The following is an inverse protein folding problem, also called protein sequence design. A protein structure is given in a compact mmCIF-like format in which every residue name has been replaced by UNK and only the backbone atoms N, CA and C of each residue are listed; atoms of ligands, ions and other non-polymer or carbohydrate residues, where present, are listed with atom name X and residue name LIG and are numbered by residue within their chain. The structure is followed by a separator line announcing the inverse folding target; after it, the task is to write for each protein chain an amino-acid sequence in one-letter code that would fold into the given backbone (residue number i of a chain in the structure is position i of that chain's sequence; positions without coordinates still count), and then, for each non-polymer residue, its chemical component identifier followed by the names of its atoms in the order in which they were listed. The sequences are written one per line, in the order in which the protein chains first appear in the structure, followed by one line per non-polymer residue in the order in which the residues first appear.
data_IF_155004916095
#
_entry.id   IF_155004916095
#
_cell.length_a   1.000
_cell.length_b   1.000
_cell.length_c   1.000
_cell.angle_alpha   90.00
_cell.angle_beta   90.00
_cell.angle_gamma   90.00
#
_symmetry.space_group_name_H-M   'P 1'
#
loop_
_entity.id
_entity.type
_entity.pdbx_description
1 polymer ?
#
# COMPACT_ATOMS: atom_id res chain seq x y z
N UNK A 1 -2.76 -7.63 -8.06
CA UNK A 1 -1.64 -7.47 -8.29
C UNK A 1 -0.75 -7.63 -6.42
N UNK A 2 -0.13 -8.47 -5.99
CA UNK A 2 0.69 -8.39 -4.94
C UNK A 2 2.30 -7.94 -4.49
N UNK A 3 2.26 -7.49 -3.69
CA UNK A 3 3.54 -6.75 -3.54
C UNK A 3 3.34 -6.94 -1.24
N UNK A 4 4.57 -6.08 -1.45
CA UNK A 4 5.45 -6.46 -0.04
C UNK A 4 5.40 -4.53 0.69
N UNK A 5 4.99 -4.92 1.54
CA UNK A 5 5.18 -3.05 2.26
C UNK A 5 6.38 -3.04 2.65
N UNK A 6 7.09 -1.83 2.01
CA UNK A 6 8.30 -1.44 1.76
C UNK A 6 8.43 -0.54 3.49
N UNK A 7 7.55 0.27 3.62
CA UNK A 7 7.21 0.67 4.88
C UNK A 7 6.46 1.48 4.98
N UNK A 8 5.25 1.46 6.27
CA UNK A 8 4.87 2.62 6.49
C UNK A 8 4.63 3.16 7.58
N UNK A 9 3.94 4.38 7.78
CA UNK A 9 3.97 5.27 8.85
C UNK A 9 2.63 6.11 9.33
N UNK A 10 1.72 5.33 9.76
CA UNK A 10 0.89 5.23 10.38
C UNK A 10 0.50 6.55 11.12
N UNK A 11 1.27 7.42 11.53
CA UNK A 11 1.03 8.90 12.07
C UNK A 11 1.11 9.99 10.85
N UNK A 12 1.26 9.46 9.78
CA UNK A 12 1.24 10.29 8.75
C UNK A 12 0.86 9.68 7.83
N UNK A 13 -0.11 8.22 7.71
CA UNK A 13 -0.89 7.76 7.09
C UNK A 13 -0.43 7.53 5.55
N UNK A 14 0.68 7.59 5.32
CA UNK A 14 1.02 6.88 4.44
C UNK A 14 2.37 6.21 3.85
N UNK A 15 2.47 5.10 2.85
CA UNK A 15 3.92 4.68 2.76
C UNK A 15 4.06 3.91 1.34
N UNK A 16 4.55 3.00 1.12
CA UNK A 16 5.10 2.61 -0.13
C UNK A 16 4.89 0.77 -0.10
N UNK A 17 4.98 -0.02 -1.44
CA UNK A 17 4.39 -1.01 -1.08
C UNK A 17 5.59 -1.32 -2.28
N UNK A 18 6.39 -2.57 -2.32
CA UNK A 18 7.01 -3.28 -3.34
C UNK A 18 6.12 -3.92 -4.12
N UNK A 19 5.89 -3.63 -5.41
CA UNK A 19 5.23 -4.86 -6.43
C UNK A 19 6.26 -5.86 -6.70
N UNK A 20 5.77 -7.14 -6.44
CA UNK A 20 6.13 -8.49 -6.92
C UNK A 20 6.91 -8.49 -8.41
N UNK A 21 5.77 -7.49 -8.70
CA UNK A 21 5.87 -8.03 -10.56
C UNK A 21 6.36 -6.58 -10.93
N UNK A 22 7.24 -5.52 -10.10
CA UNK A 22 7.88 -4.51 -10.94
C UNK A 22 8.73 -3.79 -9.90
N UNK A 23 9.20 -2.53 -10.52
CA UNK A 23 10.98 -2.23 -10.38
C UNK A 23 10.48 -0.99 -9.77
N UNK A 24 9.40 -0.16 -9.05
CA UNK A 24 9.11 1.00 -8.86
C UNK A 24 8.59 0.80 -7.33
N UNK A 25 8.20 1.62 -6.42
CA UNK A 25 7.78 0.94 -5.35
C UNK A 25 6.47 2.04 -5.66
N UNK A 26 5.50 1.85 -5.02
CA UNK A 26 4.17 2.29 -5.44
C UNK A 26 3.55 3.38 -3.66
N UNK A 27 3.20 4.29 -3.74
CA UNK A 27 2.46 5.26 -3.09
C UNK A 27 1.24 4.41 -2.51
N UNK A 28 1.19 4.80 -1.21
CA UNK A 28 0.10 4.15 -0.38
C UNK A 28 -0.48 5.09 0.55
N UNK A 29 -1.44 5.39 0.32
CA UNK A 29 -2.36 6.09 1.67
C UNK A 29 -3.39 5.51 2.71
N UNK A 30 -3.62 6.09 3.44
CA UNK A 30 -4.40 5.21 4.81
C UNK A 30 -5.45 4.79 3.98
N UNK A 31 -6.24 6.00 3.27
CA UNK A 31 -7.38 6.03 3.03
C UNK A 31 -7.65 4.82 1.83
N UNK A 32 -6.49 4.12 1.34
CA UNK A 32 -6.78 3.17 -0.09
C UNK A 32 -6.18 2.22 0.74
N UNK A 33 -6.40 1.68 1.66
CA UNK A 33 -6.40 0.50 2.87
C UNK A 33 -7.91 -0.08 3.47
N UNK A 34 -8.19 -1.03 2.87
CA UNK A 34 -9.22 -2.09 3.26
C UNK A 34 -9.09 -2.65 4.77
N UNK A 35 -9.52 -2.29 5.55
CA UNK A 35 -9.04 -2.91 6.88
C UNK A 35 -10.91 -3.14 7.57
N UNK A 36 -11.20 -4.04 8.06
CA UNK A 36 -12.38 -4.35 8.53
C UNK A 36 -12.51 -4.39 10.01
N UNK A 37 -12.91 -3.47 9.94
CA UNK A 37 -13.48 -2.81 11.38
C UNK A 37 -11.76 -2.59 12.21
N UNK A 38 -10.32 -2.52 11.74
CA UNK A 38 -9.04 -1.98 12.46
C UNK A 38 -9.15 -0.29 11.87
N UNK A 39 -7.78 -0.37 12.35
CA UNK A 39 -6.86 0.94 11.81
C UNK A 39 -6.45 0.15 10.70
N UNK A 40 -6.36 1.48 10.04
CA UNK A 40 -6.11 1.25 8.53
C UNK A 40 -4.62 1.82 8.42
N UNK A 41 -3.66 0.53 8.72
CA UNK A 41 -2.50 0.71 9.07
C UNK A 41 -1.07 -0.94 8.10
N UNK A 42 -0.26 -0.44 7.76
CA UNK A 42 0.69 -1.60 7.64
C UNK A 42 1.50 -1.58 8.26
N UNK A 43 2.17 -2.68 8.12
CA UNK A 43 3.19 -3.14 8.98
C UNK A 43 4.62 -3.60 7.77
N UNK A 44 5.70 -3.27 7.93
CA UNK A 44 7.09 -3.22 7.21
C UNK A 44 7.42 -4.61 7.01
N UNK A 45 7.41 -4.81 5.61
CA UNK A 45 7.44 -6.60 5.56
C UNK A 45 5.81 -7.39 4.94
N UNK A 46 4.83 -6.38 5.22
CA UNK A 46 3.74 -7.61 5.14
C UNK A 46 3.60 -7.37 3.53
N UNK A 47 2.61 -8.63 3.61
CA UNK A 47 2.80 -8.72 2.37
C UNK A 47 0.56 -8.32 2.23
N UNK A 48 0.80 -8.17 0.67
CA UNK A 48 -0.78 -7.06 0.08
C UNK A 48 -0.95 -7.28 -0.86
N UNK A 49 -2.39 -7.06 -1.04
CA UNK A 49 -2.99 -7.44 -2.53
C UNK A 49 -3.37 -6.01 -2.90
N UNK A 50 -3.27 -5.22 -3.81
CA UNK A 50 -3.41 -4.66 -4.52
C UNK A 50 -4.25 -4.17 -5.75
N UNK A 51 -4.51 -2.91 -6.24
CA UNK A 51 -4.40 -2.54 -7.76
C UNK A 51 -3.79 -1.22 -7.76
N UNK A 52 -3.52 -0.63 -9.25
CA UNK A 52 -2.45 0.17 -9.38
C UNK A 52 -3.32 1.32 -9.94
N UNK A 53 -3.35 2.40 -9.27
CA UNK A 53 -3.96 3.36 -9.80
C UNK A 53 -3.14 4.51 -10.24
N UNK A 54 -3.32 5.83 -11.03
CA UNK A 54 -2.29 6.95 -11.42
C UNK A 54 -3.08 7.98 -10.80
N UNK A 55 -2.15 8.20 -9.81
CA UNK A 55 -2.12 9.53 -9.05
C UNK A 55 -1.58 11.09 -9.44
N UNK A 56 -1.62 12.06 -8.62
CA UNK A 56 -0.93 12.99 -8.64
C UNK A 56 0.30 13.08 -8.62
N UNK A 57 0.99 11.86 -7.91
CA UNK A 57 2.56 11.90 -7.63
C UNK A 57 2.71 10.70 -8.81
N UNK A 58 1.86 10.30 -9.45
CA UNK A 58 2.32 9.30 -10.38
C UNK A 58 2.06 7.57 -9.73
N UNK A 59 2.27 6.61 -9.68
CA UNK A 59 1.34 5.05 -9.89
C UNK A 59 1.72 5.21 -8.38
N UNK A 60 0.69 4.57 -7.80
CA UNK A 60 -0.23 4.19 -6.43
C UNK A 60 -0.98 3.06 -6.44
N UNK A 61 -1.10 2.46 -4.98
CA UNK A 61 -1.55 1.35 -4.97
C UNK A 61 -2.80 1.62 -4.07
N UNK A 62 -4.06 1.21 -4.60
CA UNK A 62 -5.32 1.67 -4.20
C UNK A 62 -6.16 0.28 -3.86
N UNK A 63 -7.18 0.21 -2.93
CA UNK A 63 -7.95 -1.14 -2.74
C UNK A 63 -6.86 -2.01 -2.17
N UNK A 64 -6.30 -1.65 -0.94
CA UNK A 64 -5.16 -2.59 -0.48
C UNK A 64 -5.46 -3.38 1.01
N UNK A 65 -5.42 -4.67 0.26
CA UNK A 65 -5.89 -5.31 1.78
C UNK A 65 -4.31 -6.16 1.72
N UNK A 66 -4.19 -6.64 3.38
CA UNK A 66 -3.87 -7.41 3.93
C UNK A 66 -3.79 -9.03 3.42
N UNK A 67 -2.94 -9.73 2.89
CA UNK A 67 -3.18 -11.30 2.62
C UNK A 67 -3.17 -12.16 4.03
#
# INVERSE_FOLDING_TARGET
MKGTVKWFNADKGFGFITPDEGDKDLFVHFSEIKNDGGYATLNDGDKVEFEIAEGQKGPCAKEVVVC
#
